data_IF_989971123795
#
_entry.id   IF_989971123795
#
_cell.length_a   1.000
_cell.length_b   1.000
_cell.length_c   1.000
_cell.angle_alpha   90.00
_cell.angle_beta   90.00
_cell.angle_gamma   90.00
#
_symmetry.space_group_name_H-M   'P 1'
#
loop_
_entity.id
_entity.type
_entity.pdbx_description
1 polymer ?
#
# COMPACT_ATOMS: atom_id res chain seq x y z
N UNK A 1 12.90 -25.06 -3.84
CA UNK A 1 12.05 -24.05 -4.21
C UNK A 1 11.80 -23.22 -2.56
N UNK A 2 12.67 -22.36 -2.06
CA UNK A 2 11.96 -21.51 -1.06
C UNK A 2 11.03 -20.38 -1.63
N UNK A 3 10.50 -20.80 -0.21
CA UNK A 3 9.03 -19.80 -0.32
C UNK A 3 9.88 -18.51 -0.05
N UNK A 4 9.07 -17.45 -1.05
CA UNK A 4 8.94 -16.31 -0.89
C UNK A 4 9.14 -15.92 0.74
N UNK A 5 10.73 -14.54 1.10
CA UNK A 5 10.40 -14.42 2.92
C UNK A 5 9.51 -13.99 3.38
N UNK A 6 8.15 -13.23 2.11
CA UNK A 6 7.19 -12.04 2.62
C UNK A 6 5.84 -13.12 2.74
N UNK A 7 5.37 -12.66 4.00
CA UNK A 7 3.94 -13.40 4.13
C UNK A 7 3.04 -11.81 3.54
N UNK A 8 1.32 -12.61 3.42
CA UNK A 8 0.59 -11.43 2.61
C UNK A 8 -0.76 -11.78 3.49
N UNK A 9 -1.34 -10.78 3.95
CA UNK A 9 -2.43 -11.01 4.73
C UNK A 9 -3.51 -9.99 3.98
N UNK A 10 -4.14 -10.12 3.34
CA UNK A 10 -5.40 -9.37 2.74
C UNK A 10 -6.68 -9.02 3.91
N UNK A 11 -6.22 -7.45 4.48
CA UNK A 11 -7.77 -7.32 5.72
C UNK A 11 -8.33 -6.87 5.14
N UNK A 12 -8.91 -6.27 3.72
CA UNK A 12 -10.15 -6.14 3.13
C UNK A 12 -9.93 -6.18 1.23
N UNK A 13 -10.65 -7.43 0.97
CA UNK A 13 -10.63 -7.23 -0.16
C UNK A 13 -11.43 -6.62 -0.77
N UNK A 14 -11.17 -5.54 -2.09
CA UNK A 14 -11.99 -3.90 -2.44
C UNK A 14 -13.10 -5.20 -3.44
N UNK A 15 -14.06 -3.90 -3.45
CA UNK A 15 -15.40 -3.60 -4.01
C UNK A 15 -15.64 -2.73 -4.91
N UNK A 16 -16.65 -2.54 -5.59
CA UNK A 16 -17.22 -1.28 -6.36
C UNK A 16 -18.55 -1.83 -7.04
N UNK A 17 -19.57 -1.18 -6.34
CA UNK A 17 -21.25 -1.10 -7.09
C UNK A 17 -21.42 -0.19 -7.15
N UNK A 18 -22.10 0.06 -8.81
CA UNK A 18 -23.35 1.14 -8.83
C UNK A 18 -24.24 1.37 -7.93
N UNK A 19 -24.84 2.26 -7.78
CA UNK A 19 -25.94 2.40 -7.11
C UNK A 19 -27.27 3.13 -7.88
N UNK A 20 -28.52 3.23 -7.60
CA UNK A 20 -29.52 3.63 -8.49
C UNK A 20 -29.85 5.05 -8.88
N UNK A 21 -29.18 5.80 -7.95
CA UNK A 21 -29.02 7.04 -8.41
C UNK A 21 -28.04 7.37 -9.41
N UNK A 22 -27.11 6.28 -10.04
CA UNK A 22 -26.21 7.24 -10.33
C UNK A 22 -24.77 7.19 -10.15
N UNK A 23 -24.74 7.19 -8.48
CA UNK A 23 -23.48 6.93 -7.80
C UNK A 23 -22.36 5.95 -8.15
N UNK A 24 -21.80 5.74 -7.15
CA UNK A 24 -20.29 4.79 -7.32
C UNK A 24 -20.50 4.99 -5.62
N UNK A 25 -20.54 3.60 -5.18
CA UNK A 25 -19.56 3.31 -3.75
C UNK A 25 -18.23 2.11 -4.23
N UNK A 26 -17.22 2.50 -3.28
CA UNK A 26 -15.84 1.63 -3.57
C UNK A 26 -15.60 1.50 -2.66
N UNK A 27 -14.53 0.43 -2.61
CA UNK A 27 -13.71 0.33 -0.97
C UNK A 27 -12.55 -0.34 -1.90
N UNK A 28 -10.97 0.25 -2.02
CA UNK A 28 -9.23 -0.38 -2.12
C UNK A 28 -9.57 -1.95 -1.28
N UNK A 29 -9.52 -2.89 -2.22
CA UNK A 29 -8.39 -3.75 -1.38
C UNK A 29 -7.65 -3.07 0.03
N UNK A 30 -7.29 -3.83 1.00
CA UNK A 30 -6.63 -3.55 1.95
C UNK A 30 -5.48 -4.38 2.49
N UNK A 31 -3.74 -4.55 2.20
CA UNK A 31 -3.30 -5.61 1.80
C UNK A 31 -1.76 -5.28 2.80
N UNK A 32 -1.65 -6.35 4.24
CA UNK A 32 -0.45 -6.25 4.82
C UNK A 32 0.37 -7.36 4.60
N UNK A 33 1.71 -6.37 4.07
CA UNK A 33 2.81 -7.48 3.70
C UNK A 33 3.85 -7.40 4.87
N UNK A 34 4.56 -8.25 5.08
CA UNK A 34 5.34 -8.75 6.40
C UNK A 34 6.77 -9.08 5.30
N UNK A 35 8.29 -8.91 5.93
CA UNK A 35 8.63 -9.54 5.47
C UNK A 35 10.65 -8.85 5.83
N UNK A 36 11.16 -9.23 5.64
CA UNK A 36 12.88 -8.60 5.73
C UNK A 36 12.66 -7.14 6.05
N UNK A 37 12.13 -6.71 5.27
CA UNK A 37 12.76 -4.58 5.67
C UNK A 37 11.27 -3.95 6.61
N UNK A 38 10.85 -4.82 6.80
CA UNK A 38 9.84 -4.54 8.04
C UNK A 38 7.91 -4.86 7.51
N UNK A 39 7.30 -4.26 7.93
CA UNK A 39 5.79 -4.72 7.88
C UNK A 39 5.86 -3.21 7.18
N UNK A 40 4.20 -3.24 5.72
CA UNK A 40 4.24 -2.66 4.68
C UNK A 40 2.61 -2.79 4.43
N UNK A 41 1.94 -1.78 4.50
CA UNK A 41 0.59 -1.54 4.38
C UNK A 41 0.61 -1.07 2.55
N UNK A 42 -0.27 -1.89 2.28
CA UNK A 42 -0.90 -0.99 0.71
C UNK A 42 -2.20 -0.88 0.82
N UNK A 43 -2.66 0.51 0.28
CA UNK A 43 -3.93 1.05 0.35
C UNK A 43 -4.16 1.37 1.30
N UNK A 44 -4.05 1.85 2.32
CA UNK A 44 -4.96 2.11 3.24
C UNK A 44 -6.03 2.39 3.97
N UNK A 45 -6.54 2.19 2.59
CA UNK A 45 -8.04 2.36 2.73
C UNK A 45 -8.58 4.23 2.63
N UNK A 46 -9.98 4.50 2.59
CA UNK A 46 -10.29 5.95 2.50
C UNK A 46 -10.75 6.22 4.37
N UNK A 47 -10.54 7.71 4.14
CA UNK A 47 -10.61 8.33 5.57
C UNK A 47 -11.70 7.95 6.57
N UNK A 48 -12.60 7.46 5.73
CA UNK A 48 -13.45 6.26 6.93
C UNK A 48 -12.92 5.20 7.34
N UNK A 49 -11.88 4.72 6.97
CA UNK A 49 -11.43 2.92 7.46
C UNK A 49 -10.75 3.30 8.40
N UNK A 50 -10.09 4.54 8.96
CA UNK A 50 -9.10 4.26 10.19
C UNK A 50 -9.48 3.51 11.74
N UNK A 51 -10.64 3.43 12.10
CA UNK A 51 -10.93 2.72 13.11
C UNK A 51 -10.37 1.05 12.72
N UNK A 52 -10.88 1.18 11.27
CA UNK A 52 -11.28 -0.47 11.11
C UNK A 52 -9.55 -0.98 10.94
N UNK A 53 -8.86 -0.14 10.21
CA UNK A 53 -7.65 -0.63 9.85
C UNK A 53 -6.94 -0.56 11.38
N UNK A 54 -7.01 0.26 12.40
CA UNK A 54 -6.05 0.43 12.91
C UNK A 54 -6.09 -0.92 13.88
N UNK A 55 -7.99 -1.63 13.99
CA UNK A 55 -7.98 -2.71 15.09
C UNK A 55 -7.76 -4.10 14.12
N UNK A 56 -7.41 -3.63 12.98
CA UNK A 56 -7.09 -5.00 12.01
C UNK A 56 -5.71 -5.02 11.92
N UNK A 57 -4.91 -4.52 12.33
CA UNK A 57 -3.62 -4.25 12.26
C UNK A 57 -2.79 -4.96 13.33
N UNK A 58 -3.64 -4.44 14.67
CA UNK A 58 -3.28 -4.68 15.81
C UNK A 58 -3.76 -6.29 15.97
N UNK A 59 -5.02 -6.44 15.09
CA UNK A 59 -4.97 -8.22 15.29
C UNK A 59 -4.00 -9.07 14.29
N UNK A 60 -3.69 -8.28 13.40
CA UNK A 60 -2.56 -9.27 12.76
C UNK A 60 -1.36 -8.93 13.73
N UNK A 61 -0.90 -8.58 14.72
CA UNK A 61 0.06 -8.23 15.55
C UNK A 61 0.74 -7.23 15.30
N UNK A 62 1.01 -6.16 14.75
CA UNK A 62 1.29 -4.88 14.60
C UNK A 62 0.58 -3.96 15.99
N UNK A 63 1.19 -4.04 16.89
CA UNK A 63 0.95 -3.37 18.40
C UNK A 63 0.91 -2.15 18.24
N UNK A 64 1.64 -0.99 17.76
CA UNK A 64 1.50 0.13 17.57
C UNK A 64 1.91 0.90 15.82
N UNK A 65 0.83 0.61 14.71
CA UNK A 65 0.95 0.94 13.60
C UNK A 65 0.99 2.05 13.58
N UNK A 66 1.30 3.11 14.17
CA UNK A 66 1.62 4.52 13.74
C UNK A 66 3.09 4.45 13.78
N UNK A 67 3.87 3.41 14.37
CA UNK A 67 5.71 3.68 14.47
C UNK A 67 5.55 2.14 14.01
N UNK A 68 5.37 1.33 13.91
CA UNK A 68 5.50 -0.69 13.86
C UNK A 68 5.12 -0.43 12.00
N UNK A 69 4.72 0.08 11.51
CA UNK A 69 4.52 0.24 9.89
C UNK A 69 5.76 1.15 9.46
N UNK A 70 6.80 0.16 8.25
CA UNK A 70 7.55 0.75 7.92
C UNK A 70 7.36 1.27 6.39
N UNK A 71 6.61 0.83 5.80
CA UNK A 71 6.18 1.65 4.18
C UNK A 71 4.68 1.33 3.61
N UNK A 72 4.60 2.45 3.72
CA UNK A 72 3.28 3.27 2.71
C UNK A 72 2.72 2.66 1.41
N UNK A 73 2.30 2.18 0.60
CA UNK A 73 2.07 1.90 -0.84
C UNK A 73 0.58 2.07 -1.17
N UNK A 74 0.39 3.31 -1.79
CA UNK A 74 -0.99 3.64 -2.48
C UNK A 74 -0.55 3.49 -3.72
N UNK A 75 -1.30 2.73 -4.40
CA UNK A 75 -1.08 2.34 -5.85
C UNK A 75 -1.76 3.61 -6.76
N UNK A 76 -2.34 3.99 -6.28
CA UNK A 76 -3.47 4.96 -6.88
C UNK A 76 -3.44 6.63 -5.76
N UNK A 77 -3.27 8.01 -6.12
CA UNK A 77 -3.96 8.63 -5.77
C UNK A 77 -5.23 9.38 -5.18
N UNK A 78 -6.52 8.29 -5.54
CA UNK A 78 -7.76 8.33 -5.49
C UNK A 78 -7.75 8.05 -3.87
N UNK A 79 -8.76 8.86 -3.07
CA UNK A 79 -9.40 9.24 -1.78
C UNK A 79 -9.47 7.41 -1.26
N UNK A 80 -9.87 6.76 -1.85
CA UNK A 80 -10.04 5.20 -1.29
C UNK A 80 -9.00 4.60 -1.00
N UNK A 81 -7.52 4.92 -1.29
CA UNK A 81 -6.23 4.79 -1.28
C UNK A 81 -5.83 5.14 -0.53
N UNK A 82 -5.86 6.49 -0.23
CA UNK A 82 -4.75 7.21 0.40
C UNK A 82 -5.57 7.35 1.89
N UNK A 83 -6.52 8.11 2.12
CA UNK A 83 -7.24 8.32 3.06
C UNK A 83 -7.18 8.14 4.59
N UNK A 84 -6.17 7.08 4.76
CA UNK A 84 -5.95 6.94 6.16
C UNK A 84 -4.30 7.15 6.13
N UNK A 85 -2.77 7.53 5.01
CA UNK A 85 -1.72 7.77 5.36
C UNK A 85 -1.54 8.26 6.39
N UNK A 86 -2.25 9.27 7.08
CA UNK A 86 -2.03 10.00 8.59
C UNK A 86 -1.38 9.29 9.51
N UNK A 87 -1.88 7.73 9.52
CA UNK A 87 -2.25 7.12 10.92
C UNK A 87 -0.70 6.25 10.80
N UNK A 88 0.63 6.41 10.07
CA UNK A 88 1.74 5.48 9.95
C UNK A 88 2.87 6.85 9.95
N UNK A 89 2.38 7.42 10.77
CA UNK A 89 3.74 8.48 10.55
C UNK A 89 5.21 8.50 11.36
N UNK A 90 5.33 7.18 11.73
CA UNK A 90 6.86 6.41 11.84
C UNK A 90 7.42 5.71 10.59
N UNK A 91 6.46 5.62 9.01
CA UNK A 91 7.02 5.10 8.00
C UNK A 91 8.02 5.99 7.55
N UNK A 92 8.88 4.94 6.95
CA UNK A 92 10.00 5.44 6.48
C UNK A 92 10.14 6.18 5.23
N UNK A 93 9.15 4.96 4.41
CA UNK A 93 8.77 5.44 3.23
C UNK A 93 7.10 5.77 2.73
N UNK A 94 6.84 6.98 1.87
CA UNK A 94 5.15 6.25 1.42
C UNK A 94 5.52 7.28 0.41
N UNK A 95 4.90 5.68 -0.06
CA UNK A 95 4.24 5.87 -2.02
C UNK A 95 2.94 6.06 -2.53
N UNK A 96 2.90 7.40 -3.21
CA UNK A 96 1.62 7.32 -3.24
C UNK A 96 1.62 7.67 -5.24
N UNK A 97 1.10 6.49 -5.78
CA UNK A 97 1.40 6.37 -7.31
C UNK A 97 2.97 6.84 -7.60
N UNK A 98 3.07 7.55 -8.36
CA UNK A 98 4.83 7.66 -8.47
C UNK A 98 5.46 8.51 -7.73
N UNK A 99 4.84 9.14 -6.59
CA UNK A 99 5.18 9.70 -5.85
C UNK A 99 5.84 9.25 -4.38
N UNK A 100 7.27 9.33 -4.32
CA UNK A 100 8.20 8.80 -3.45
C UNK A 100 8.61 9.65 -2.18
N UNK A 101 7.98 9.44 -1.29
CA UNK A 101 8.21 10.53 0.12
C UNK A 101 8.82 9.39 1.01
N UNK A 102 10.24 10.31 1.76
CA UNK A 102 11.03 10.04 3.13
C UNK A 102 10.40 11.17 4.15
N UNK A 103 10.72 10.53 5.45
CA UNK A 103 10.71 11.36 6.74
C UNK A 103 11.62 12.55 6.07
N UNK A 104 10.85 13.59 6.93
CA UNK A 104 11.08 14.82 7.02
C UNK A 104 11.08 15.62 5.43
N UNK A 105 9.50 15.23 4.34
CA UNK A 105 10.01 15.89 3.15
C UNK A 105 10.75 15.92 2.14
N UNK A 106 11.34 14.69 1.88
CA UNK A 106 12.29 14.18 1.37
C UNK A 106 11.67 13.45 0.03
N UNK A 107 11.65 13.98 -0.97
CA UNK A 107 10.99 13.30 -2.14
C UNK A 107 12.01 13.00 -3.48
N UNK A 108 12.23 11.15 -3.55
CA UNK A 108 12.90 10.55 -4.46
C UNK A 108 12.20 10.81 -5.66
N UNK A 109 13.13 11.04 -6.64
CA UNK A 109 13.06 11.10 -7.79
C UNK A 109 13.48 9.80 -8.74
N UNK A 110 12.49 9.32 -9.29
CA UNK A 110 12.36 8.07 -9.92
C UNK A 110 11.57 7.75 -11.42
N UNK A 111 12.21 7.12 -12.21
CA UNK A 111 11.60 7.41 -13.37
C UNK A 111 11.08 5.96 -13.51
N UNK A 112 9.38 6.57 -13.08
CA UNK A 112 8.39 5.35 -13.14
C UNK A 112 8.12 5.52 -15.10
N UNK A 113 8.14 6.27 -15.56
CA UNK A 113 7.91 6.40 -16.68
C UNK A 113 8.29 5.89 -18.03
N UNK A 114 9.90 5.54 -17.84
CA UNK A 114 10.60 4.68 -18.63
C UNK A 114 10.17 2.98 -18.32
N UNK A 115 9.28 3.28 -17.34
CA UNK A 115 8.47 0.96 -17.15
C UNK A 115 10.04 0.59 -16.06
N UNK A 116 10.79 1.61 -15.53
CA UNK A 116 11.81 0.94 -14.48
C UNK A 116 10.97 0.71 -13.14
N UNK A 117 10.96 -0.20 -12.41
CA UNK A 117 10.95 -0.80 -10.90
C UNK A 117 11.48 -0.10 -10.08
N UNK A 118 10.59 0.09 -9.29
CA UNK A 118 11.45 0.75 -7.80
C UNK A 118 11.46 -0.13 -6.68
N UNK A 119 12.86 -0.67 -6.43
CA UNK A 119 13.36 -1.73 -6.01
C UNK A 119 13.27 -1.64 -4.30
N UNK A 120 12.11 -1.97 -3.84
CA UNK A 120 12.30 -2.00 -2.10
C UNK A 120 13.29 -3.00 -1.49
N UNK A 121 13.25 -4.00 -1.91
CA UNK A 121 14.16 -5.49 -1.95
C UNK A 121 14.83 -6.24 -3.26
N UNK A 122 15.25 -7.09 -3.08
CA UNK A 122 15.47 -8.26 -3.95
C UNK A 122 14.20 -8.90 -4.32
N UNK A 123 12.94 -8.96 -3.14
CA UNK A 123 11.62 -9.71 -3.85
C UNK A 123 10.60 -8.70 -3.67
N UNK A 124 10.83 -7.65 -3.72
CA UNK A 124 9.84 -6.48 -3.83
C UNK A 124 9.82 -5.64 -4.61
N UNK A 125 9.25 -5.17 -5.31
CA UNK A 125 9.43 -4.06 -6.31
C UNK A 125 8.24 -3.54 -6.82
N UNK A 126 8.27 -2.20 -7.14
CA UNK A 126 6.95 -1.92 -7.49
C UNK A 126 6.95 -1.30 -8.89
N UNK A 127 5.74 -1.99 -9.71
CA UNK A 127 5.84 -1.96 -11.25
C UNK A 127 4.78 -1.06 -11.79
N UNK A 128 5.41 0.02 -12.83
CA UNK A 128 4.38 0.88 -13.29
C UNK A 128 3.37 0.00 -14.06
N UNK A 129 2.14 0.65 -14.09
CA UNK A 129 1.15 -0.17 -14.85
C UNK A 129 1.33 0.85 -16.35
N UNK A 130 0.83 1.83 -15.90
CA UNK A 130 0.74 3.10 -16.69
C UNK A 130 1.23 4.51 -16.08
N UNK A 131 0.79 5.65 -16.83
CA UNK A 131 1.14 7.13 -16.24
C UNK A 131 1.10 7.26 -14.96
N UNK A 132 0.84 6.74 -13.72
CA UNK A 132 -0.16 7.31 -12.81
C UNK A 132 -0.45 5.90 -11.74
N UNK A 133 -0.75 4.51 -12.30
CA UNK A 133 -0.62 3.41 -11.44
C UNK A 133 0.60 2.53 -10.77
N UNK A 134 0.51 2.47 -10.05
CA UNK A 134 1.66 1.21 -9.17
C UNK A 134 0.46 0.10 -9.10
N UNK A 135 1.63 -1.30 -9.69
CA UNK A 135 1.52 -2.82 -9.05
C UNK A 135 2.61 -2.80 -7.85
N UNK A 136 2.38 -3.79 -7.40
CA UNK A 136 3.31 -4.53 -6.09
C UNK A 136 4.15 -6.13 -7.27
N UNK A 137 4.99 -5.76 -7.66
CA UNK A 137 5.38 -7.24 -8.40
C UNK A 137 7.06 -7.57 -7.38
N UNK A 138 7.28 -9.14 -7.71
CA UNK A 138 8.51 -9.61 -7.36
C UNK A 138 7.66 -10.77 -6.00
N UNK A 139 6.81 -10.09 -5.47
CA UNK A 139 5.99 -11.28 -4.27
C UNK A 139 5.31 -12.17 -5.72
N UNK A 140 6.07 -13.21 -5.73
CA UNK A 140 5.50 -14.65 -6.66
C UNK A 140 3.35 -14.70 -6.20
N UNK A 141 3.00 -14.08 -7.23
CA UNK A 141 1.63 -15.11 -6.75
C UNK A 141 0.23 -13.30 -6.23
N UNK A 142 1.08 -12.38 -6.90
CA UNK A 142 -0.33 -11.24 -6.34
C UNK A 142 -0.58 -10.18 -7.80
N UNK A 143 -1.50 -10.64 -8.42
CA UNK A 143 -2.37 -9.82 -9.02
C UNK A 143 -3.48 -9.55 -8.62
N UNK A 144 -3.87 -8.26 -8.01
CA UNK A 144 -4.96 -7.55 -7.38
C UNK A 144 -5.61 -6.54 -8.19
#
# INVERSE_FOLDING_TARGET
MDRSPYSVQVIRPGWRTRTDDGCVQSKCNIVLVNGPIGPMIINPGSAWDSSLLSSALKMAGIVNPEQDIKYVVCTDGRAEFVGCISLFQGAEMIIVGHDIQKRGDIFLDHDFYSMIPFELDEFVGLLPLDNFYLSIGYIYELDF
#
